data_IF_273062809224
#
_entry.id   IF_273062809224
#
_cell.length_a   1.000
_cell.length_b   1.000
_cell.length_c   1.000
_cell.angle_alpha   90.00
_cell.angle_beta   90.00
_cell.angle_gamma   90.00
#
_symmetry.space_group_name_H-M   'P 1'
#
loop_
_entity.id
_entity.type
_entity.pdbx_description
1 polymer ?
#
# COMPACT_ATOMS: atom_id res chain seq x y z
N UNK A 1 -1.67 -16.32 -9.17
CA UNK A 1 -1.39 -14.84 -8.85
C UNK A 1 -0.06 -14.55 -8.07
N UNK A 2 1.08 -14.20 -8.84
CA UNK A 2 2.48 -14.49 -8.21
C UNK A 2 2.14 -14.64 -6.68
N UNK A 3 2.86 -14.51 -5.63
CA UNK A 3 2.59 -15.05 -4.09
C UNK A 3 2.78 -13.84 -3.21
N UNK A 4 2.89 -12.47 -4.08
CA UNK A 4 2.75 -11.57 -3.58
C UNK A 4 1.91 -10.25 -4.12
N UNK A 5 1.43 -10.23 -5.39
CA UNK A 5 0.92 -9.47 -6.16
C UNK A 5 -0.33 -9.39 -6.08
N UNK A 6 -0.99 -7.73 -5.88
CA UNK A 6 -2.46 -7.95 -5.46
C UNK A 6 -3.37 -7.86 -6.78
N UNK A 7 -4.58 -8.17 -7.17
CA UNK A 7 -5.57 -7.93 -7.58
C UNK A 7 -5.89 -6.47 -7.82
N UNK A 8 -5.48 -5.88 -9.22
CA UNK A 8 -6.28 -4.03 -9.30
C UNK A 8 -7.19 -4.09 -8.65
N UNK A 9 -8.53 -4.92 -8.86
CA UNK A 9 -10.18 -4.65 -8.76
C UNK A 9 -9.87 -4.71 -6.94
N UNK A 10 -9.24 -5.46 -6.22
CA UNK A 10 -9.03 -5.44 -4.79
C UNK A 10 -8.65 -4.30 -4.09
N UNK A 11 -8.27 -3.56 -5.05
CA UNK A 11 -7.81 -2.00 -4.83
C UNK A 11 -8.36 -1.07 -4.33
N UNK A 12 -8.86 -0.13 -3.58
CA UNK A 12 -9.84 0.81 -3.81
C UNK A 12 -8.80 2.20 -3.11
N UNK A 13 -9.26 3.08 -3.28
CA UNK A 13 -8.68 4.86 -2.80
C UNK A 13 -9.68 4.93 -2.22
N UNK A 14 -9.03 6.00 -1.10
CA UNK A 14 -9.99 6.89 -0.60
C UNK A 14 -9.18 8.09 -0.25
N UNK A 15 -9.79 8.80 0.49
CA UNK A 15 -8.82 10.49 1.37
C UNK A 15 -9.31 10.38 3.19
N UNK A 16 -8.22 11.21 3.56
CA UNK A 16 -7.94 11.35 4.86
C UNK A 16 -9.26 12.37 5.16
N UNK A 17 -9.61 12.78 6.58
CA UNK A 17 -9.65 13.82 6.68
C UNK A 17 -8.95 15.23 6.11
N UNK A 18 -8.03 14.96 6.03
CA UNK A 18 -6.88 16.03 5.69
C UNK A 18 -6.84 16.48 4.37
N UNK A 19 -7.16 15.55 3.10
CA UNK A 19 -7.84 15.43 1.72
C UNK A 19 -6.45 14.19 0.99
N UNK A 20 -5.31 13.91 2.47
CA UNK A 20 -4.26 13.20 1.42
C UNK A 20 -5.41 11.51 1.13
N UNK A 21 -4.67 11.43 -0.32
CA UNK A 21 -4.62 9.84 -0.73
C UNK A 21 -4.71 8.73 0.11
N UNK A 22 -5.26 8.25 0.08
CA UNK A 22 -5.06 6.54 0.67
C UNK A 22 -5.11 5.54 0.21
N UNK A 23 -4.64 4.45 -0.16
CA UNK A 23 -4.68 2.97 -0.86
C UNK A 23 -5.22 2.33 0.22
N UNK A 24 -6.42 1.58 -0.13
CA UNK A 24 -7.19 0.77 1.08
C UNK A 24 -7.26 -0.94 0.28
N UNK A 25 -7.01 -1.91 0.60
CA UNK A 25 -6.43 -3.33 0.41
C UNK A 25 -6.79 -3.77 1.62
N UNK A 26 -8.03 -4.86 1.61
CA UNK A 26 -7.75 -5.57 2.68
C UNK A 26 -8.57 -4.86 3.89
N UNK A 27 -9.34 -3.68 3.73
CA UNK A 27 -9.95 -2.91 5.20
C UNK A 27 -8.46 -2.09 5.60
N UNK A 28 -7.51 -2.43 5.57
CA UNK A 28 -6.43 -1.54 5.90
C UNK A 28 -6.15 -0.31 5.12
N UNK A 29 -5.70 0.88 5.15
CA UNK A 29 -5.09 1.92 4.74
C UNK A 29 -3.91 1.91 4.80
N UNK A 30 -3.15 2.34 3.48
CA UNK A 30 -1.79 2.79 3.05
C UNK A 30 -1.56 4.19 2.64
N UNK A 31 -0.61 4.80 3.39
CA UNK A 31 -0.49 6.33 2.80
C UNK A 31 0.87 6.36 2.37
N UNK A 32 1.00 6.91 1.21
CA UNK A 32 1.85 7.24 -0.20
C UNK A 32 3.37 7.99 1.05
N UNK A 33 4.09 6.96 0.68
CA UNK A 33 5.79 7.17 1.79
C UNK A 33 6.72 8.23 0.37
N UNK A 34 6.81 7.61 -0.08
CA UNK A 34 7.58 8.37 -1.79
C UNK A 34 7.13 7.67 -3.07
N UNK A 35 7.69 8.27 -4.06
CA UNK A 35 7.37 8.44 -5.30
C UNK A 35 9.37 7.90 -5.74
N UNK A 36 9.44 6.56 -6.50
CA UNK A 36 11.14 5.87 -6.96
C UNK A 36 10.84 5.02 -8.25
N UNK A 37 12.44 5.36 -8.84
CA UNK A 37 12.14 4.09 -9.30
C UNK A 37 13.17 2.69 -9.04
N UNK A 38 12.25 1.81 -9.91
CA UNK A 38 12.67 0.59 -9.34
C UNK A 38 12.75 -0.20 -10.41
N UNK A 39 13.74 -1.26 -11.17
CA UNK A 39 14.25 -1.82 -11.77
C UNK A 39 13.62 -1.04 -13.54
N UNK A 40 13.69 -0.13 -13.41
CA UNK A 40 13.14 1.19 -14.40
C UNK A 40 12.04 1.70 -14.56
N UNK A 41 10.96 1.44 -13.43
CA UNK A 41 10.20 1.97 -13.70
C UNK A 41 9.41 2.44 -12.38
N UNK A 42 8.43 3.54 -12.67
CA UNK A 42 8.43 4.56 -11.90
C UNK A 42 6.93 4.08 -10.41
N UNK A 43 7.48 4.06 -9.72
CA UNK A 43 7.09 3.51 -8.67
C UNK A 43 6.72 3.97 -7.19
N UNK A 44 5.70 3.49 -7.25
CA UNK A 44 5.10 4.35 -5.70
C UNK A 44 4.78 3.45 -4.12
N UNK A 45 5.83 3.78 -3.09
CA UNK A 45 5.72 3.62 -2.14
C UNK A 45 4.78 4.14 -1.45
N UNK A 46 3.98 2.86 -0.70
CA UNK A 46 2.62 3.11 0.36
C UNK A 46 3.36 2.10 1.60
N UNK A 47 3.13 2.37 2.58
CA UNK A 47 3.10 2.06 3.62
C UNK A 47 1.62 1.82 4.30
N UNK A 48 2.08 0.94 5.99
CA UNK A 48 0.32 1.06 6.25
C UNK A 48 0.33 1.76 7.25
N UNK A 49 -1.25 3.05 6.95
CA UNK A 49 -1.36 3.60 8.53
C UNK A 49 -0.77 3.91 9.84
N UNK A 50 -0.96 2.92 10.10
CA UNK A 50 -0.31 1.92 11.72
C UNK A 50 0.59 1.62 11.90
N UNK A 51 2.17 1.90 10.50
CA UNK A 51 3.72 2.01 10.45
C UNK A 51 4.00 2.69 11.77
N UNK A 52 3.57 4.12 12.17
CA UNK A 52 3.96 5.08 12.97
C UNK A 52 3.64 4.47 14.63
N UNK A 53 2.25 4.53 14.49
CA UNK A 53 1.33 3.94 16.25
C UNK A 53 1.91 2.62 16.42
N UNK A 54 1.68 1.60 15.62
CA UNK A 54 1.87 0.16 15.85
C UNK A 54 2.90 -0.35 15.21
N UNK A 55 3.95 -0.21 15.19
CA UNK A 55 5.20 -0.15 14.27
C UNK A 55 4.96 -0.96 12.85
N UNK A 56 3.82 -0.96 12.34
CA UNK A 56 3.36 -2.10 11.25
C UNK A 56 4.33 -2.29 10.42
N UNK A 57 4.61 -3.39 9.73
CA UNK A 57 5.43 -3.23 8.53
C UNK A 57 5.52 -3.63 6.95
N UNK A 58 4.16 -4.15 7.33
CA UNK A 58 2.99 -4.25 5.64
C UNK A 58 3.77 -2.70 4.96
N UNK A 59 3.92 -3.13 3.40
CA UNK A 59 4.10 -2.04 2.73
C UNK A 59 3.96 -2.49 1.30
N UNK A 60 2.85 -1.43 0.05
CA UNK A 60 2.77 -1.83 -1.20
C UNK A 60 3.58 -0.95 -2.14
N UNK A 61 4.18 -1.62 -2.93
CA UNK A 61 5.16 -1.09 -4.02
C UNK A 61 3.77 -1.14 -5.21
N UNK A 62 3.21 0.35 -5.66
CA UNK A 62 2.41 -0.07 -6.80
C UNK A 62 3.40 0.86 -8.12
N UNK A 63 3.56 -0.25 -9.21
CA UNK A 63 4.59 -0.16 -10.24
C UNK A 63 3.63 0.52 -11.33
N UNK A 64 3.48 2.31 -11.56
CA UNK A 64 2.71 3.00 -12.20
C UNK A 64 2.81 2.76 -13.65
N UNK A 65 3.45 2.00 -14.56
CA UNK A 65 3.78 2.21 -15.53
C UNK A 65 3.26 0.39 -16.25
N UNK A 66 3.35 -0.64 -15.06
CA UNK A 66 2.81 -1.60 -15.78
C UNK A 66 1.18 -1.78 -15.23
N UNK A 67 0.98 -0.96 -14.08
CA UNK A 67 -0.06 -0.62 -12.82
C UNK A 67 -0.10 -1.97 -12.28
N UNK A 68 0.84 -2.72 -12.02
CA UNK A 68 1.06 -4.03 -10.80
C UNK A 68 1.18 -3.54 -9.39
N UNK A 69 0.87 -4.19 -8.06
CA UNK A 69 0.72 -3.79 -6.72
C UNK A 69 1.57 -5.02 -6.12
N UNK A 70 2.65 -5.01 -5.50
CA UNK A 70 2.93 -6.00 -4.96
C UNK A 70 3.30 -5.85 -3.44
N UNK A 71 2.55 -6.13 -2.58
CA UNK A 71 2.41 -6.25 -0.33
C UNK A 71 4.03 -7.01 -0.26
N UNK A 72 4.70 -6.80 1.00
CA UNK A 72 5.50 -7.21 1.26
C UNK A 72 5.01 -8.79 1.90
N UNK A 73 5.64 -9.73 2.04
CA UNK A 73 4.84 -11.16 2.86
C UNK A 73 4.79 -10.85 4.00
N UNK A 74 4.93 -9.45 4.78
CA UNK A 74 4.84 -9.27 5.97
C UNK A 74 2.97 -9.52 6.62
N UNK A 75 2.58 -9.72 7.83
CA UNK A 75 1.40 -9.54 8.37
C UNK A 75 1.43 -8.48 9.33
N UNK A 76 -0.22 -7.90 9.19
CA UNK A 76 -0.21 -6.81 10.28
C UNK A 76 -0.41 -7.11 11.38
N UNK A 77 0.47 -6.54 12.45
CA UNK A 77 0.27 -6.77 13.57
C UNK A 77 -0.46 -6.04 14.34
N UNK A 78 -1.70 -5.76 14.01
CA UNK A 78 -2.76 -5.13 14.58
C UNK A 78 -3.81 -5.29 13.39
N UNK A 79 -5.39 -5.16 14.17
CA UNK A 79 -6.56 -5.12 13.50
C UNK A 79 -6.83 -4.01 12.65
N UNK A 80 -8.22 -4.41 11.71
CA UNK A 80 -8.49 -3.60 11.28
C UNK A 80 -8.81 -1.94 11.49
N UNK A 81 -8.22 -0.64 11.03
CA UNK A 81 -8.83 0.68 11.82
C UNK A 81 -10.35 0.10 11.96
N UNK A 82 -10.48 0.26 13.01
CA UNK A 82 -12.01 0.93 13.58
C UNK A 82 -12.95 2.67 13.24
#
# INVERSE_FOLDING_TARGET
VLPNFLRVRDITYSSTKRGYLMLIYKSHAFLRENLTTIAGFSTTLWHCREKKRKKCRVRINHNMDLNTFKINGHDHNHQEPT
#
